data_IF_598227893113
#
_entry.id   IF_598227893113
#
_cell.length_a   1.000
_cell.length_b   1.000
_cell.length_c   1.000
_cell.angle_alpha   90.00
_cell.angle_beta   90.00
_cell.angle_gamma   90.00
#
_symmetry.space_group_name_H-M   'P 1'
#
loop_
_entity.id
_entity.type
_entity.pdbx_description
1 polymer ?
#
# COMPACT_ATOMS: atom_id res chain seq x y z
N UNK A 1 18.47 24.51 -14.16
CA UNK A 1 18.69 23.72 -13.96
C UNK A 1 17.46 22.05 -14.03
N UNK A 2 16.79 21.48 -14.82
CA UNK A 2 15.27 21.44 -14.50
C UNK A 2 16.05 19.96 -13.31
N UNK A 3 15.62 20.25 -12.01
CA UNK A 3 15.85 18.73 -11.18
C UNK A 3 15.54 17.85 -11.96
N UNK A 4 16.02 16.52 -12.71
CA UNK A 4 15.48 15.61 -13.34
C UNK A 4 14.86 14.79 -11.75
N UNK A 5 13.62 14.04 -11.75
CA UNK A 5 13.51 13.29 -10.45
C UNK A 5 13.57 12.41 -11.14
N UNK A 6 15.27 11.51 -11.14
CA UNK A 6 15.06 10.39 -10.94
C UNK A 6 14.16 9.19 -10.18
N UNK A 7 13.66 8.27 -11.04
CA UNK A 7 12.97 7.59 -10.57
C UNK A 7 13.66 6.30 -9.67
N UNK A 8 13.60 6.63 -8.65
CA UNK A 8 14.70 5.94 -7.86
C UNK A 8 14.34 4.80 -7.44
N UNK A 9 13.88 3.53 -8.69
CA UNK A 9 14.42 2.17 -8.58
C UNK A 9 13.53 1.53 -8.07
N UNK A 10 12.71 1.55 -9.03
CA UNK A 10 11.27 0.07 -9.04
C UNK A 10 11.96 -1.10 -8.75
N UNK A 11 13.18 -0.96 -8.73
CA UNK A 11 14.00 -2.46 -8.87
C UNK A 11 14.57 -2.85 -7.68
N UNK A 12 14.13 -2.07 -6.27
CA UNK A 12 15.14 -2.27 -4.90
C UNK A 12 13.91 -2.47 -3.63
N UNK A 13 13.04 -2.60 -3.91
CA UNK A 13 11.44 -3.44 -3.26
C UNK A 13 11.78 -4.84 -3.10
N UNK A 14 11.17 -5.14 -4.08
CA UNK A 14 11.77 -7.13 -3.70
C UNK A 14 12.27 -7.36 -5.20
N UNK A 15 13.15 -6.89 -5.41
CA UNK A 15 14.44 -7.60 -6.57
C UNK A 15 13.79 -8.76 -7.57
N UNK A 16 12.52 -8.62 -7.52
CA UNK A 16 12.29 -9.64 -8.71
C UNK A 16 12.26 -9.09 -10.39
N UNK A 17 12.46 -9.77 -11.21
CA UNK A 17 12.89 -9.02 -12.38
C UNK A 17 11.11 -8.55 -13.39
N UNK A 18 10.13 -8.67 -13.15
CA UNK A 18 8.94 -8.01 -13.41
C UNK A 18 8.29 -7.27 -11.82
N UNK A 19 8.58 -6.04 -11.56
CA UNK A 19 7.81 -5.28 -10.57
C UNK A 19 6.31 -5.18 -11.32
N UNK A 20 5.18 -5.76 -11.62
CA UNK A 20 4.04 -5.25 -11.66
C UNK A 20 3.29 -4.35 -10.53
N UNK A 21 2.51 -3.23 -10.49
CA UNK A 21 2.06 -2.60 -9.83
C UNK A 21 1.57 -3.53 -8.63
N UNK A 22 0.35 -4.63 -9.08
CA UNK A 22 0.22 -5.33 -7.71
C UNK A 22 0.68 -6.06 -7.09
N UNK A 23 2.26 -6.25 -7.52
CA UNK A 23 3.45 -7.05 -6.71
C UNK A 23 4.11 -6.24 -5.80
N UNK A 24 4.61 -4.75 -6.42
CA UNK A 24 5.32 -3.93 -5.50
C UNK A 24 4.04 -3.40 -4.27
N UNK A 25 2.69 -3.31 -4.19
CA UNK A 25 2.02 -2.71 -3.54
C UNK A 25 1.03 -3.34 -2.73
N UNK A 26 1.02 -4.58 -3.48
CA UNK A 26 -0.02 -5.95 -2.22
C UNK A 26 1.22 -7.00 -1.86
N UNK A 27 1.65 -7.00 -2.55
CA UNK A 27 2.91 -8.90 -2.54
C UNK A 27 4.32 -8.80 -2.63
N UNK A 28 4.83 -7.79 -2.44
CA UNK A 28 6.30 -7.02 -2.03
C UNK A 28 6.33 -7.25 -0.55
N UNK A 29 7.38 -8.51 -0.18
CA UNK A 29 7.72 -8.73 1.23
C UNK A 29 7.75 -7.61 1.87
N UNK A 30 8.39 -6.33 1.83
CA UNK A 30 8.16 -4.95 2.64
C UNK A 30 7.21 -4.50 2.89
N UNK A 31 6.61 -4.24 1.14
CA UNK A 31 4.75 -3.94 1.21
C UNK A 31 4.29 -4.61 2.24
N UNK A 32 4.16 -5.74 2.54
CA UNK A 32 3.67 -6.84 3.18
C UNK A 32 3.42 -6.17 4.66
N UNK A 33 4.84 -6.10 5.25
CA UNK A 33 5.39 -5.83 6.60
C UNK A 33 4.53 -4.44 6.94
N UNK A 34 5.20 -3.45 5.74
CA UNK A 34 4.48 -2.29 6.39
C UNK A 34 2.40 -2.60 6.43
N UNK A 35 2.15 -2.85 5.49
CA UNK A 35 0.44 -3.38 5.47
C UNK A 35 -0.06 -3.39 7.05
N UNK A 36 0.87 -4.71 7.16
CA UNK A 36 0.73 -5.45 8.39
C UNK A 36 0.87 -4.61 9.72
N UNK A 37 1.78 -3.93 9.90
CA UNK A 37 1.60 -2.58 10.66
C UNK A 37 1.18 -1.90 10.69
N UNK A 38 0.01 -1.37 9.55
CA UNK A 38 -0.69 -0.14 9.80
C UNK A 38 -2.04 -0.90 10.66
N UNK A 39 -2.16 -2.29 9.70
CA UNK A 39 -3.30 -2.36 10.04
C UNK A 39 -3.65 -3.10 11.57
N UNK A 40 -2.28 -3.41 11.96
CA UNK A 40 -2.53 -3.66 13.12
C UNK A 40 -2.61 -2.49 14.53
N UNK A 41 -2.17 -1.76 13.87
CA UNK A 41 -2.44 0.09 14.31
C UNK A 41 -4.45 -0.04 14.42
N UNK A 42 -4.99 -0.17 13.70
CA UNK A 42 -6.31 -0.44 13.57
C UNK A 42 -6.76 -1.87 14.30
N UNK A 43 -6.22 -2.57 14.68
CA UNK A 43 -6.68 -4.02 15.23
C UNK A 43 -7.29 -4.73 14.26
N UNK A 44 -6.80 -4.52 12.78
CA UNK A 44 -7.71 -5.27 11.68
C UNK A 44 -6.67 -6.43 11.41
N UNK A 45 -7.15 -7.69 10.80
CA UNK A 45 -6.73 -8.23 10.17
C UNK A 45 -7.49 -8.46 8.74
N UNK A 46 -7.07 -8.25 7.83
CA UNK A 46 -6.89 -8.24 6.05
C UNK A 46 -6.45 -9.09 5.33
N UNK A 47 -7.61 -9.71 4.51
CA UNK A 47 -6.95 -10.47 3.23
C UNK A 47 -6.70 -9.73 2.01
N UNK A 48 -5.14 -9.97 1.87
CA UNK A 48 -5.07 -9.13 0.05
C UNK A 48 -5.73 -9.92 -0.99
N UNK A 49 -6.39 -9.11 -1.68
CA UNK A 49 -6.85 -9.91 -3.25
C UNK A 49 -5.29 -9.71 -3.96
N UNK A 50 -5.68 -10.27 -5.55
CA UNK A 50 -4.51 -10.58 -6.24
C UNK A 50 -4.72 -8.71 -7.05
N UNK A 51 -5.36 -7.97 -6.77
CA UNK A 51 -4.82 -6.69 -7.69
C UNK A 51 -5.42 -5.49 -6.73
N UNK A 52 -4.55 -4.80 -6.68
CA UNK A 52 -4.83 -3.47 -6.18
C UNK A 52 -5.99 -2.66 -6.60
N UNK A 53 -6.77 -2.83 -7.34
CA UNK A 53 -8.08 -2.58 -8.29
C UNK A 53 -8.82 -3.23 -7.36
N UNK A 54 -8.79 -4.29 -6.99
CA UNK A 54 -10.07 -5.00 -6.03
C UNK A 54 -9.60 -4.98 -4.56
N UNK A 55 -8.45 -4.53 -4.41
CA UNK A 55 -8.10 -3.83 -2.69
C UNK A 55 -8.76 -2.69 -2.63
N UNK A 56 -8.54 -1.62 -3.71
CA UNK A 56 -9.25 -0.27 -3.33
C UNK A 56 -11.32 -0.75 -3.11
N UNK A 57 -11.73 -1.22 -3.88
CA UNK A 57 -12.65 -1.49 -4.18
C UNK A 57 -13.36 -2.61 -2.63
N UNK A 58 -13.00 -3.00 -2.35
CA UNK A 58 -13.19 -3.65 -1.45
C UNK A 58 -12.60 -3.38 0.01
N UNK A 59 -11.80 -2.09 0.51
CA UNK A 59 -11.24 -0.87 1.22
C UNK A 59 -12.64 -0.24 1.81
N UNK A 60 -12.94 -1.35 2.62
CA UNK A 60 -14.31 -0.89 3.51
C UNK A 60 -14.39 -1.37 5.00
N UNK A 61 -14.50 -1.10 5.56
CA UNK A 61 -15.02 -1.79 7.14
C UNK A 61 -16.30 -1.17 7.69
N UNK A 62 -17.07 -2.22 7.96
CA UNK A 62 -18.51 -1.48 8.89
C UNK A 62 -17.70 -1.89 10.57
N UNK A 63 -18.37 -1.06 10.98
CA UNK A 63 -18.26 -0.62 12.82
C UNK A 63 -17.15 -0.09 13.41
N UNK A 64 -15.89 0.78 12.00
CA UNK A 64 -15.61 1.82 12.26
C UNK A 64 -15.63 3.06 12.69
N UNK A 65 -15.46 3.73 13.86
CA UNK A 65 -16.01 4.68 14.23
C UNK A 65 -15.76 6.26 13.35
N UNK A 66 -16.68 7.18 13.26
CA UNK A 66 -16.58 7.92 12.05
C UNK A 66 -15.05 8.46 11.89
N UNK A 67 -14.33 8.80 12.72
CA UNK A 67 -12.82 9.27 12.63
C UNK A 67 -12.22 8.59 12.24
N UNK A 68 -12.01 7.60 12.55
CA UNK A 68 -11.35 5.85 12.60
C UNK A 68 -11.43 5.43 10.87
N UNK A 69 -12.88 5.60 10.54
CA UNK A 69 -12.89 5.17 9.17
C UNK A 69 -12.39 6.61 8.25
N UNK A 70 -12.37 7.56 8.69
CA UNK A 70 -11.42 8.76 7.15
C UNK A 70 -10.33 8.11 7.30
N UNK A 71 -9.78 8.39 8.62
CA UNK A 71 -7.84 7.85 8.56
C UNK A 71 -8.29 6.30 7.19
N UNK A 72 -8.78 5.61 7.87
CA UNK A 72 -8.75 3.81 7.03
C UNK A 72 -8.86 4.16 5.79
N UNK A 73 -9.64 4.69 5.08
CA UNK A 73 -9.61 5.05 3.76
C UNK A 73 -8.99 5.82 2.83
N UNK A 74 -8.19 6.65 3.77
CA UNK A 74 -6.67 7.13 3.49
C UNK A 74 -5.60 6.12 3.50
N UNK A 75 -5.55 5.19 4.21
CA UNK A 75 -4.58 4.13 4.13
C UNK A 75 -3.89 3.88 3.24
N UNK A 76 -4.73 3.12 2.09
CA UNK A 76 -4.21 3.01 1.30
C UNK A 76 -3.24 3.92 0.22
N UNK A 77 -4.19 5.00 -0.25
CA UNK A 77 -3.64 6.48 -0.55
C UNK A 77 -2.01 6.41 0.59
N UNK A 78 -1.86 6.37 1.51
CA UNK A 78 -0.70 7.25 2.31
C UNK A 78 0.17 5.87 1.91
N UNK A 79 0.19 4.84 2.17
CA UNK A 79 1.00 3.86 1.61
C UNK A 79 1.56 4.10 0.31
N UNK A 80 0.86 4.20 -0.41
CA UNK A 80 1.13 4.04 -2.07
C UNK A 80 2.09 5.14 -2.49
N UNK A 81 2.05 6.32 -1.84
CA UNK A 81 2.66 7.70 -1.63
C UNK A 81 3.99 7.55 -0.73
N UNK A 82 3.79 6.59 -0.01
CA UNK A 82 5.44 6.59 0.83
C UNK A 82 5.97 5.71 -0.15
N UNK A 83 5.04 4.60 -1.02
CA UNK A 83 6.12 3.37 -1.82
C UNK A 83 6.46 4.13 -2.64
N UNK A 84 5.98 4.91 -3.57
CA UNK A 84 6.05 5.73 -4.59
C UNK A 84 6.70 6.69 -4.55
N UNK A 85 6.76 7.50 -3.75
CA UNK A 85 7.63 9.26 -3.23
C UNK A 85 8.81 9.02 -2.86
N UNK A 86 9.30 7.56 -2.36
CA UNK A 86 10.88 7.91 -2.21
C UNK A 86 10.95 6.47 -3.64
#
# INVERSE_FOLDING_TARGET
MRRGWSMVNRYNFCKKNEESTNHILIHCGKTRELWTLLLSSFGVVWVFPDSVRNLLLEWKIKGLGKKRSVVWRMTPICLFWCIWGE
#
